data_IF_681116898891
#
_entry.id   IF_681116898891
#
_cell.length_a   1.000
_cell.length_b   1.000
_cell.length_c   1.000
_cell.angle_alpha   90.00
_cell.angle_beta   90.00
_cell.angle_gamma   90.00
#
_symmetry.space_group_name_H-M   'P 1'
#
loop_
_entity.id
_entity.type
_entity.pdbx_description
1 polymer ?
#
# COMPACT_ATOMS: atom_id res chain seq x y z
N UNK A 1 -38.21 11.05 43.74
CA UNK A 1 -37.31 10.76 42.64
C UNK A 1 -36.73 9.65 42.08
N UNK A 2 -36.43 8.70 42.67
CA UNK A 2 -35.85 7.39 41.89
C UNK A 2 -36.79 6.68 41.28
N UNK A 3 -38.31 6.64 41.32
CA UNK A 3 -39.42 6.18 40.54
C UNK A 3 -39.17 6.77 39.16
N UNK A 4 -39.01 8.70 39.21
CA UNK A 4 -39.41 8.82 37.55
C UNK A 4 -38.33 8.97 37.15
N UNK A 5 -36.80 8.65 37.42
CA UNK A 5 -35.84 8.52 36.88
C UNK A 5 -35.42 6.54 36.28
N UNK A 6 -36.36 5.88 36.97
CA UNK A 6 -36.06 4.65 36.59
C UNK A 6 -36.76 4.56 35.69
N UNK A 7 -38.24 5.29 35.24
CA UNK A 7 -39.14 5.93 34.21
C UNK A 7 -38.77 6.14 33.37
N UNK A 8 -37.68 7.37 32.95
CA UNK A 8 -37.36 7.71 32.21
C UNK A 8 -35.88 6.76 31.20
N UNK A 9 -35.00 6.16 32.19
CA UNK A 9 -34.33 5.01 31.68
C UNK A 9 -34.87 4.03 31.14
N UNK A 10 -36.09 3.56 31.10
CA UNK A 10 -36.90 2.25 30.93
C UNK A 10 -37.13 3.11 29.55
N UNK A 11 -37.82 4.40 29.25
CA UNK A 11 -38.54 4.41 28.33
C UNK A 11 -36.99 5.03 26.94
N UNK A 12 -36.11 5.10 27.70
CA UNK A 12 -34.88 5.61 26.75
C UNK A 12 -34.27 3.32 26.68
N UNK A 13 -34.04 3.17 27.21
CA UNK A 13 -34.17 1.48 27.17
C UNK A 13 -34.94 0.97 25.27
N UNK A 14 -35.89 1.18 26.03
CA UNK A 14 -37.45 0.83 25.24
C UNK A 14 -37.36 2.17 23.74
N UNK A 15 -36.37 3.06 23.81
CA UNK A 15 -36.63 3.88 22.73
C UNK A 15 -35.48 3.28 21.88
N UNK A 16 -34.42 2.82 22.69
CA UNK A 16 -32.84 2.26 22.17
C UNK A 16 -33.40 0.97 21.64
N UNK A 17 -34.47 0.23 21.98
CA UNK A 17 -35.05 -1.06 21.37
C UNK A 17 -36.13 -1.22 20.46
N UNK A 18 -36.43 -0.09 20.74
CA UNK A 18 -37.35 0.58 19.25
C UNK A 18 -36.85 1.13 17.99
N UNK A 19 -35.85 1.76 18.40
CA UNK A 19 -34.43 1.83 17.45
C UNK A 19 -33.91 0.60 16.86
N UNK A 20 -33.86 -0.33 17.19
CA UNK A 20 -34.10 -1.73 16.72
C UNK A 20 -35.30 -2.14 15.78
N UNK A 21 -35.78 -1.24 15.22
CA UNK A 21 -37.12 -1.75 14.27
C UNK A 21 -36.27 -2.71 13.13
N UNK A 22 -37.01 -3.79 12.94
CA UNK A 22 -36.88 -4.69 12.07
C UNK A 22 -36.56 -4.17 10.59
N UNK A 23 -35.26 -4.30 10.37
CA UNK A 23 -34.79 -3.97 9.39
C UNK A 23 -34.95 -4.86 9.26
N UNK A 24 -35.86 -5.21 7.53
CA UNK A 24 -36.11 -6.08 6.59
C UNK A 24 -34.66 -6.75 5.86
N UNK A 25 -33.97 -7.92 6.00
CA UNK A 25 -32.72 -8.53 5.34
C UNK A 25 -33.64 -8.94 3.70
N UNK A 26 -32.73 -8.31 2.77
CA UNK A 26 -32.68 -8.75 1.10
C UNK A 26 -32.03 -9.46 0.71
N UNK A 27 -32.31 -9.90 -0.04
CA UNK A 27 -31.01 -10.64 -0.63
C UNK A 27 -30.27 -9.84 -1.91
N UNK A 28 -28.86 -9.44 -1.81
CA UNK A 28 -28.00 -8.60 -2.73
C UNK A 28 -27.80 -10.02 -3.60
N UNK A 29 -27.71 -9.66 -4.80
CA UNK A 29 -27.12 -10.86 -6.17
C UNK A 29 -26.54 -10.20 -7.05
N UNK A 30 -25.28 -10.53 -7.36
CA UNK A 30 -24.46 -9.88 -7.97
C UNK A 30 -24.17 -10.91 -9.76
N UNK A 31 -23.94 -10.34 -10.74
CA UNK A 31 -23.78 -11.02 -11.51
C UNK A 31 -22.52 -10.56 -12.55
N UNK A 32 -21.75 -10.73 -12.89
CA UNK A 32 -20.81 -10.79 -13.42
C UNK A 32 -20.60 -11.50 -15.20
N UNK A 33 -20.79 -10.53 -15.99
CA UNK A 33 -20.52 -11.08 -17.34
C UNK A 33 -19.26 -10.68 -17.97
N UNK A 34 -18.36 -11.50 -17.79
CA UNK A 34 -16.75 -11.35 -17.68
C UNK A 34 -16.40 -12.33 -19.41
N UNK A 35 -16.09 -11.37 -20.27
CA UNK A 35 -15.37 -11.35 -21.49
C UNK A 35 -13.65 -11.85 -21.22
N UNK A 36 -13.26 -13.05 -22.28
CA UNK A 36 -11.84 -12.60 -22.87
C UNK A 36 -10.80 -13.21 -21.34
N UNK A 37 -11.80 -14.14 -20.54
CA UNK A 37 -11.01 -14.75 -19.41
C UNK A 37 -10.24 -15.91 -20.20
N UNK A 38 -8.79 -15.85 -19.19
CA UNK A 38 -8.20 -16.86 -19.42
C UNK A 38 -8.69 -18.71 -18.73
N UNK A 39 -7.94 -19.65 -19.44
CA UNK A 39 -8.49 -20.85 -18.68
C UNK A 39 -8.23 -20.83 -17.17
N UNK A 40 -8.93 -21.39 -16.23
CA UNK A 40 -8.80 -21.65 -14.86
C UNK A 40 -9.08 -20.22 -13.79
N UNK A 41 -8.97 -18.85 -14.63
CA UNK A 41 -9.08 -18.01 -13.75
C UNK A 41 -10.77 -17.62 -13.28
N UNK A 42 -10.92 -17.19 -12.13
CA UNK A 42 -11.92 -16.39 -11.35
C UNK A 42 -11.98 -14.91 -11.50
N UNK A 43 -13.26 -14.80 -11.28
CA UNK A 43 -13.66 -13.28 -11.26
C UNK A 43 -14.09 -13.27 -9.53
N UNK A 44 -13.81 -12.21 -9.05
CA UNK A 44 -13.54 -11.83 -7.72
C UNK A 44 -14.41 -10.32 -7.74
N UNK A 45 -14.93 -10.11 -6.42
CA UNK A 45 -15.04 -9.06 -6.16
C UNK A 45 -13.68 -8.44 -4.91
N UNK A 46 -13.65 -7.44 -5.39
CA UNK A 46 -12.04 -6.61 -4.28
C UNK A 46 -12.72 -5.21 -3.82
N UNK A 47 -11.93 -5.05 -2.72
CA UNK A 47 -12.41 -4.06 -1.26
C UNK A 47 -14.26 -3.96 -1.19
N UNK A 48 -14.35 -5.29 -1.14
CA UNK A 48 -16.23 -5.76 -0.35
C UNK A 48 -15.58 -5.28 0.59
N UNK A 49 -16.76 -5.03 1.66
CA UNK A 49 -16.84 -5.02 2.82
C UNK A 49 -17.17 -6.56 3.57
N UNK A 50 -16.63 -6.78 4.76
CA UNK A 50 -16.32 -8.06 5.46
C UNK A 50 -17.10 -8.54 5.40
N UNK A 51 -18.56 -8.08 5.10
CA UNK A 51 -19.75 -8.86 5.27
C UNK A 51 -19.71 -10.01 3.81
N UNK A 52 -18.90 -9.79 2.84
CA UNK A 52 -18.93 -10.79 1.54
C UNK A 52 -17.76 -11.82 1.87
N UNK A 53 -17.18 -11.69 3.06
CA UNK A 53 -16.34 -12.72 3.28
C UNK A 53 -15.02 -12.54 4.40
N UNK A 54 -14.05 -13.18 5.00
CA UNK A 54 -12.95 -13.42 5.85
C UNK A 54 -12.10 -13.16 5.48
N UNK A 55 -11.62 -12.97 3.89
CA UNK A 55 -10.65 -12.91 2.85
C UNK A 55 -10.42 -11.20 3.11
N UNK A 56 -9.67 -10.46 3.71
CA UNK A 56 -9.34 -8.88 2.72
C UNK A 56 -10.41 -8.67 1.90
N UNK A 57 -11.45 -8.48 1.78
CA UNK A 57 -12.47 -7.58 0.79
C UNK A 57 -12.42 -8.49 -0.69
N UNK A 58 -11.82 -9.85 -0.19
CA UNK A 58 -11.81 -10.40 -1.67
C UNK A 58 -12.75 -11.57 -1.82
N UNK A 59 -14.17 -11.54 -2.75
CA UNK A 59 -14.75 -12.54 -2.71
C UNK A 59 -14.92 -13.09 -3.83
N UNK A 60 -14.69 -14.71 -4.11
CA UNK A 60 -14.80 -15.35 -5.36
C UNK A 60 -16.33 -15.73 -5.71
N UNK A 61 -16.69 -15.49 -6.90
CA UNK A 61 -17.78 -15.81 -7.62
C UNK A 61 -18.18 -16.94 -8.21
N UNK A 62 -19.43 -17.60 -7.96
CA UNK A 62 -19.36 -18.94 -8.42
C UNK A 62 -19.99 -18.97 -9.94
N UNK A 63 -19.37 -19.90 -11.40
CA UNK A 63 -19.75 -19.11 -12.00
C UNK A 63 -20.66 -20.78 -12.29
N UNK A 64 -21.51 -20.54 -13.24
CA UNK A 64 -22.78 -20.70 -14.12
C UNK A 64 -23.18 -20.15 -15.53
N UNK A 65 -22.74 -20.87 -16.64
CA UNK A 65 -23.70 -20.38 -17.97
C UNK A 65 -22.30 -18.75 -18.03
N UNK A 66 -21.33 -18.96 -18.14
CA UNK A 66 -19.85 -17.41 -17.98
C UNK A 66 -20.60 -16.79 -17.70
N UNK A 67 -21.93 -16.86 -16.76
CA UNK A 67 -21.93 -16.11 -15.57
C UNK A 67 -21.43 -16.22 -14.11
N UNK A 68 -20.13 -14.99 -14.04
CA UNK A 68 -20.25 -15.25 -12.73
C UNK A 68 -21.29 -14.56 -11.53
N UNK A 69 -21.27 -15.28 -10.18
CA UNK A 69 -22.84 -14.75 -9.66
C UNK A 69 -22.07 -14.87 -8.36
N UNK A 70 -22.86 -14.13 -7.31
CA UNK A 70 -22.78 -14.09 -5.91
C UNK A 70 -23.89 -13.57 -4.99
N UNK A 71 -24.11 -14.15 -4.25
CA UNK A 71 -25.45 -13.42 -3.39
C UNK A 71 -24.83 -13.52 -1.65
N UNK A 72 -25.89 -11.97 -1.17
CA UNK A 72 -25.13 -12.07 0.16
C UNK A 72 -26.76 -11.95 0.61
N UNK A 73 -27.16 -12.16 1.84
CA UNK A 73 -28.46 -11.38 2.75
C UNK A 73 -27.79 -10.49 3.58
N UNK A 74 -28.25 -9.22 2.62
CA UNK A 74 -27.63 -7.53 3.98
C UNK A 74 -29.04 -7.62 4.37
N UNK A 75 -29.01 -6.16 5.11
CA UNK A 75 -29.50 -5.48 6.16
C UNK A 75 -30.62 -4.72 4.91
N UNK A 76 -31.38 -4.30 4.86
CA UNK A 76 -32.31 -3.51 3.93
C UNK A 76 -31.44 -2.04 4.43
N UNK A 77 -31.18 -1.00 3.75
CA UNK A 77 -30.54 0.04 3.76
C UNK A 77 -28.84 -0.02 3.68
N UNK A 78 -28.31 -1.17 3.84
CA UNK A 78 -27.19 -1.46 3.50
C UNK A 78 -26.22 -0.88 2.36
N UNK A 79 -25.13 -0.62 2.53
CA UNK A 79 -24.22 0.23 1.34
C UNK A 79 -23.14 -0.78 0.63
N UNK A 80 -23.39 -1.28 -0.08
CA UNK A 80 -21.58 -1.76 -0.63
C UNK A 80 -21.27 -1.12 -1.56
N UNK A 81 -19.58 -1.32 -1.47
CA UNK A 81 -18.99 -0.93 -2.27
C UNK A 81 -18.20 -1.81 -3.00
N UNK A 82 -17.58 -1.92 -4.24
CA UNK A 82 -16.35 -3.26 -4.65
C UNK A 82 -16.59 -3.19 -5.72
N UNK A 83 -15.19 -3.50 -6.34
CA UNK A 83 -14.71 -3.44 -7.48
C UNK A 83 -14.54 -5.00 -8.30
N UNK A 84 -14.10 -4.88 -9.58
CA UNK A 84 -14.16 -6.05 -10.21
C UNK A 84 -12.65 -6.43 -10.57
N UNK A 85 -11.99 -7.59 -9.99
CA UNK A 85 -11.11 -8.02 -11.00
C UNK A 85 -10.77 -9.27 -10.82
N UNK A 86 -10.18 -10.08 -11.53
CA UNK A 86 -9.75 -11.27 -12.55
C UNK A 86 -8.45 -11.78 -11.88
N UNK A 87 -8.49 -13.42 -11.15
CA UNK A 87 -7.33 -13.66 -10.54
C UNK A 87 -6.45 -12.84 -9.35
N UNK A 88 -5.90 -11.98 -9.69
CA UNK A 88 -5.09 -10.72 -9.01
C UNK A 88 -5.79 -9.48 -8.65
N UNK A 89 -5.21 -8.39 -7.68
CA UNK A 89 -6.04 -7.36 -7.80
C UNK A 89 -5.67 -6.44 -8.52
N UNK A 90 -4.62 -6.41 -9.48
CA UNK A 90 -4.31 -5.56 -10.64
C UNK A 90 -5.19 -5.81 -11.67
N UNK A 91 -5.55 -6.86 -11.73
CA UNK A 91 -6.39 -7.46 -13.07
C UNK A 91 -7.66 -6.76 -12.71
N UNK A 92 -7.67 -5.87 -13.07
CA UNK A 92 -9.18 -5.10 -12.73
C UNK A 92 -9.92 -5.26 -14.19
N UNK A 93 -11.23 -5.22 -13.89
CA UNK A 93 -11.99 -4.79 -15.20
C UNK A 93 -11.67 -2.95 -15.80
N UNK A 94 -11.99 -3.46 -16.84
CA UNK A 94 -11.56 -2.05 -17.67
C UNK A 94 -12.82 -1.54 -18.76
N UNK A 95 -13.05 -0.77 -19.00
CA UNK A 95 -13.55 -0.31 -20.27
C UNK A 95 -13.08 -0.96 -21.74
N UNK A 96 -13.55 -0.32 -22.66
CA UNK A 96 -13.26 -0.49 -24.20
C UNK A 96 -11.62 0.16 -24.80
N UNK A 97 -11.34 1.97 -23.83
CA UNK A 97 -10.64 2.49 -23.85
C UNK A 97 -9.48 1.74 -22.45
N UNK A 98 -9.43 0.89 -21.50
CA UNK A 98 -8.62 0.64 -20.97
C UNK A 98 -9.04 0.79 -19.29
N UNK A 99 -9.68 2.32 -19.88
CA UNK A 99 -9.95 2.97 -18.16
C UNK A 99 -11.18 1.46 -16.88
N UNK A 100 -10.11 1.72 -16.27
CA UNK A 100 -11.03 0.69 -14.91
C UNK A 100 -12.23 1.53 -14.37
N UNK A 101 -12.81 0.44 -14.35
CA UNK A 101 -14.38 1.04 -14.16
C UNK A 101 -14.37 1.90 -12.38
N UNK A 102 -15.46 2.59 -12.30
CA UNK A 102 -14.96 3.09 -10.97
C UNK A 102 -15.83 2.21 -9.90
N UNK A 103 -16.06 2.59 -8.77
CA UNK A 103 -16.04 1.68 -7.74
C UNK A 103 -17.51 1.35 -7.60
N UNK A 104 -18.16 0.10 -8.26
CA UNK A 104 -19.67 0.01 -7.81
C UNK A 104 -20.36 0.22 -6.51
N UNK A 105 -21.39 0.92 -6.48
CA UNK A 105 -21.93 0.82 -5.18
C UNK A 105 -23.31 0.37 -5.32
N UNK A 106 -23.88 -0.04 -4.51
CA UNK A 106 -25.07 -0.71 -4.46
C UNK A 106 -26.06 -0.33 -3.05
N UNK A 107 -27.00 0.14 -3.13
CA UNK A 107 -27.84 0.13 -1.53
C UNK A 107 -29.19 -0.84 -1.92
N UNK A 108 -28.82 -1.72 -0.74
CA UNK A 108 -29.62 -2.76 -0.60
C UNK A 108 -31.17 -2.10 -0.16
N UNK A 109 -32.16 -1.90 -0.81
CA UNK A 109 -33.73 -1.25 -0.87
C UNK A 109 -34.39 -2.88 -0.25
N UNK A 110 -34.36 -3.54 -1.47
CA UNK A 110 -35.42 -5.07 -1.49
C UNK A 110 -34.24 -6.12 -2.28
N UNK A 111 -34.90 -7.49 -2.28
CA UNK A 111 -34.08 -8.08 -3.18
C UNK A 111 -33.71 -7.80 -4.75
N UNK A 112 -32.50 -7.79 -4.52
CA UNK A 112 -31.89 -7.06 -5.97
C UNK A 112 -30.61 -7.57 -6.39
N UNK A 113 -31.21 -8.03 -7.71
CA UNK A 113 -29.67 -8.56 -8.56
C UNK A 113 -29.27 -7.00 -9.22
N UNK A 114 -27.95 -6.74 -9.66
CA UNK A 114 -27.44 -6.28 -10.64
C UNK A 114 -26.57 -7.42 -11.40
N UNK A 115 -26.48 -6.76 -12.79
CA UNK A 115 -25.68 -7.20 -13.73
C UNK A 115 -24.34 -6.35 -14.03
N UNK A 116 -23.37 -6.86 -14.17
CA UNK A 116 -22.21 -5.97 -14.78
C UNK A 116 -21.33 -6.84 -15.53
N UNK A 117 -21.37 -5.96 -16.85
CA UNK A 117 -20.20 -6.48 -18.17
C UNK A 117 -18.80 -6.25 -17.87
N UNK A 118 -18.19 -7.04 -18.09
CA UNK A 118 -16.90 -6.85 -18.26
C UNK A 118 -15.80 -7.40 -19.17
N UNK A 119 -15.87 -6.37 -20.29
CA UNK A 119 -15.50 -7.09 -21.26
C UNK A 119 -14.17 -7.25 -21.49
N UNK A 120 -13.24 -6.45 -20.88
CA UNK A 120 -12.17 -6.45 -21.21
C UNK A 120 -11.24 -6.25 -19.85
N UNK A 121 -9.52 -6.86 -19.72
CA UNK A 121 -9.27 -6.79 -18.23
C UNK A 121 -7.52 -5.97 -18.28
N UNK A 122 -7.14 -5.08 -16.99
CA UNK A 122 -5.87 -4.36 -16.98
C UNK A 122 -4.92 -4.73 -17.38
N UNK A 123 -4.83 -6.00 -17.11
CA UNK A 123 -3.44 -7.18 -17.14
C UNK A 123 -3.46 -7.21 -18.90
N UNK A 124 -4.23 -7.45 -19.70
CA UNK A 124 -4.21 -7.79 -21.00
C UNK A 124 -4.13 -6.89 -21.99
N UNK A 125 -4.33 -5.93 -21.81
CA UNK A 125 -3.97 -4.41 -22.24
C UNK A 125 -2.93 -4.09 -22.68
N UNK A 126 -2.51 -4.69 -24.13
CA UNK A 126 -1.22 -3.82 -25.11
C UNK A 126 -1.48 -2.69 -25.63
N UNK A 127 0.04 -1.90 -25.32
CA UNK A 127 0.06 -0.17 -25.19
C UNK A 127 0.46 0.61 -24.23
N UNK A 128 0.32 1.67 -24.36
CA UNK A 128 0.78 2.58 -23.70
C UNK A 128 -0.58 3.42 -22.11
N UNK A 129 -0.43 3.29 -21.18
CA UNK A 129 -1.64 3.18 -20.32
C UNK A 129 -2.09 4.82 -20.11
N UNK A 130 -3.39 5.19 -20.47
CA UNK A 130 -4.18 5.94 -20.73
C UNK A 130 -3.97 7.11 -19.15
N UNK A 131 -3.54 8.29 -19.43
CA UNK A 131 -3.65 9.05 -17.87
C UNK A 131 -4.65 10.32 -18.94
N UNK A 132 -6.07 9.73 -18.29
CA UNK A 132 -7.18 10.86 -17.96
C UNK A 132 -7.69 11.21 -16.81
N UNK A 133 -8.49 12.04 -17.09
CA UNK A 133 -8.78 12.57 -15.73
C UNK A 133 -10.52 11.97 -15.15
N UNK A 134 -11.12 10.97 -16.05
CA UNK A 134 -11.73 10.40 -15.92
C UNK A 134 -11.24 8.57 -15.08
N UNK A 135 -10.04 8.12 -15.57
CA UNK A 135 -9.26 7.24 -14.92
C UNK A 135 -8.75 7.91 -13.65
N UNK A 136 -8.36 9.15 -13.22
CA UNK A 136 -8.53 9.41 -12.09
C UNK A 136 -9.69 8.95 -11.14
N UNK A 137 -10.49 9.57 -11.82
CA UNK A 137 -11.98 9.66 -11.01
C UNK A 137 -12.35 8.42 -10.56
N UNK A 138 -12.37 7.48 -11.62
CA UNK A 138 -12.57 6.25 -11.26
C UNK A 138 -11.57 5.44 -10.11
N UNK A 139 -10.69 5.72 -9.83
CA UNK A 139 -9.35 5.30 -8.95
C UNK A 139 -8.87 6.27 -7.33
N UNK A 140 -10.14 7.21 -7.52
CA UNK A 140 -10.38 8.14 -6.16
C UNK A 140 -8.66 9.23 -6.27
N UNK A 141 -8.44 9.51 -7.13
CA UNK A 141 -7.45 9.95 -7.50
C UNK A 141 -6.18 9.78 -7.43
N UNK A 142 -5.59 8.31 -7.28
CA UNK A 142 -4.78 7.89 -7.58
C UNK A 142 -4.61 6.39 -7.84
N UNK A 143 -3.77 6.49 -9.39
CA UNK A 143 -3.47 5.48 -10.34
C UNK A 143 -2.46 4.93 -10.24
N UNK A 144 -2.11 3.86 -10.33
CA UNK A 144 -0.64 2.84 -9.96
C UNK A 144 0.15 2.87 -11.67
N UNK A 145 1.21 3.16 -11.50
CA UNK A 145 1.97 2.80 -13.10
C UNK A 145 2.88 1.70 -12.84
N UNK A 146 2.76 0.28 -12.74
CA UNK A 146 2.87 -0.81 -12.80
C UNK A 146 3.33 -1.50 -13.87
N UNK A 147 2.73 -1.56 -15.11
CA UNK A 147 2.47 -2.34 -15.95
C UNK A 147 2.77 -1.81 -17.29
N UNK A 148 3.53 -2.40 -18.17
CA UNK A 148 3.83 -2.04 -19.61
C UNK A 148 5.28 -0.97 -19.44
N UNK A 149 6.38 -1.74 -18.65
CA UNK A 149 7.69 -0.93 -18.48
C UNK A 149 8.20 -1.71 -19.17
N UNK A 150 9.41 -0.86 -19.94
CA UNK A 150 10.62 -1.81 -20.42
C UNK A 150 11.63 -1.66 -19.73
N UNK A 151 12.65 -2.40 -19.53
CA UNK A 151 13.74 -2.45 -18.85
C UNK A 151 15.29 -2.87 -19.52
N UNK A 152 15.96 -2.16 -19.62
CA UNK A 152 17.53 -2.27 -20.17
C UNK A 152 18.70 -2.15 -19.09
N UNK A 153 19.57 -3.11 -18.69
CA UNK A 153 20.50 -3.28 -18.03
C UNK A 153 21.72 -2.38 -18.32
N UNK A 154 22.39 -1.48 -17.44
CA UNK A 154 23.57 -0.89 -17.79
C UNK A 154 22.99 0.71 -17.24
N UNK A 155 24.01 1.47 -17.66
CA UNK A 155 23.96 3.03 -17.01
C UNK A 155 24.74 4.09 -18.38
N UNK A 156 23.57 4.60 -19.35
CA UNK A 156 23.69 5.35 -20.48
C UNK A 156 22.88 6.55 -20.35
N UNK A 157 23.03 7.76 -20.10
CA UNK A 157 22.67 8.20 -19.72
C UNK A 157 21.77 8.94 -21.27
N UNK A 158 22.17 8.77 -22.35
CA UNK A 158 21.36 8.73 -23.31
C UNK A 158 19.89 8.06 -23.83
N UNK A 159 19.74 7.13 -22.79
CA UNK A 159 18.57 6.05 -22.97
C UNK A 159 17.29 7.26 -22.01
N UNK A 160 17.50 8.28 -21.71
CA UNK A 160 16.14 9.12 -21.22
C UNK A 160 15.56 9.94 -22.55
N UNK A 161 16.64 10.00 -23.36
CA UNK A 161 15.98 10.49 -24.71
C UNK A 161 14.33 9.79 -25.59
N UNK A 162 13.46 10.56 -26.10
CA UNK A 162 12.16 10.21 -26.31
C UNK A 162 12.34 9.10 -27.42
N UNK A 163 13.31 9.35 -28.14
CA UNK A 163 13.07 8.43 -29.60
C UNK A 163 13.87 7.10 -29.18
N UNK A 164 14.95 6.62 -27.77
CA UNK A 164 15.58 5.76 -27.82
C UNK A 164 14.80 4.25 -28.29
N UNK A 165 15.21 3.61 -29.15
CA UNK A 165 15.18 2.05 -30.34
C UNK A 165 15.05 1.22 -29.14
N UNK A 166 13.24 0.73 -28.67
CA UNK A 166 13.41 0.13 -27.36
C UNK A 166 13.16 -1.46 -27.87
N UNK A 167 14.07 -1.25 -29.33
CA UNK A 167 13.81 -2.96 -29.98
C UNK A 167 14.26 -4.38 -29.28
N UNK A 168 15.44 -3.78 -28.29
CA UNK A 168 16.24 -4.63 -27.51
C UNK A 168 15.85 -4.86 -25.65
N UNK A 169 15.21 -4.04 -25.13
CA UNK A 169 14.45 -3.65 -24.30
C UNK A 169 13.59 -4.76 -23.36
N UNK A 170 13.42 -5.26 -22.19
CA UNK A 170 12.78 -5.76 -22.01
C UNK A 170 11.40 -6.01 -21.42
N UNK A 171 10.07 -6.25 -21.49
CA UNK A 171 8.83 -6.12 -20.89
C UNK A 171 9.77 -6.55 -19.77
N UNK A 172 8.77 -5.89 -18.61
CA UNK A 172 8.84 -5.91 -17.19
C UNK A 172 8.03 -5.15 -16.24
N UNK A 173 7.64 -5.82 -14.78
CA UNK A 173 6.82 -4.76 -14.24
C UNK A 173 7.95 -4.37 -13.24
N UNK A 174 7.66 -2.95 -12.65
CA UNK A 174 8.88 -2.24 -11.75
C UNK A 174 9.15 -3.05 -10.70
N UNK A 175 8.34 -3.95 -9.95
CA UNK A 175 8.18 -4.44 -8.65
C UNK A 175 9.06 -6.24 -9.20
N UNK A 176 10.45 -5.73 -9.02
CA UNK A 176 11.39 -6.55 -8.90
C UNK A 176 11.51 -7.91 -8.07
N UNK A 177 10.46 -8.60 -7.51
CA UNK A 177 10.65 -9.24 -6.17
C UNK A 177 11.13 -10.46 -6.64
N UNK A 178 12.14 -10.70 -5.31
CA UNK A 178 13.00 -11.47 -6.07
C UNK A 178 12.33 -13.04 -5.42
N UNK A 179 11.63 -14.02 -6.41
CA UNK A 179 11.00 -15.11 -6.54
C UNK A 179 11.72 -16.22 -6.08
N UNK A 180 13.23 -16.08 -4.94
CA UNK A 180 13.72 -17.70 -5.11
C UNK A 180 12.62 -18.79 -4.96
N UNK A 181 11.83 -18.44 -4.32
CA UNK A 181 10.97 -20.13 -3.55
C UNK A 181 9.16 -19.55 -4.15
N UNK A 182 9.22 -19.17 -5.06
CA UNK A 182 7.42 -19.30 -6.04
C UNK A 182 7.88 -20.04 -6.73
N UNK A 183 7.12 -20.78 -7.33
CA UNK A 183 6.97 -21.27 -8.87
C UNK A 183 6.16 -19.72 -9.93
N UNK A 184 6.75 -19.40 -10.76
CA UNK A 184 6.07 -18.29 -11.70
C UNK A 184 4.53 -19.09 -11.67
N UNK A 185 3.31 -17.71 -11.97
CA UNK A 185 2.35 -18.56 -12.35
C UNK A 185 2.43 -18.84 -13.98
N UNK A 186 1.75 -19.51 -14.16
CA UNK A 186 1.85 -20.27 -15.81
C UNK A 186 2.12 -19.14 -16.77
N UNK A 187 3.17 -18.98 -17.80
CA UNK A 187 3.09 -18.41 -18.50
C UNK A 187 1.94 -17.96 -19.25
N UNK A 188 1.32 -16.62 -19.66
CA UNK A 188 0.72 -15.94 -20.12
C UNK A 188 1.27 -16.35 -21.77
N UNK A 189 0.99 -17.29 -22.39
CA UNK A 189 1.78 -17.17 -23.79
C UNK A 189 1.97 -15.99 -24.60
N UNK A 190 2.89 -14.90 -24.73
CA UNK A 190 3.52 -14.44 -25.71
C UNK A 190 3.23 -15.46 -26.72
N UNK A 191 2.68 -14.98 -28.15
CA UNK A 191 2.98 -15.69 -29.41
C UNK A 191 4.54 -16.09 -29.63
N UNK A 192 4.59 -17.42 -29.58
CA UNK A 192 5.86 -18.46 -30.00
C UNK A 192 6.59 -17.70 -31.07
N UNK A 193 6.79 -16.52 -31.74
CA UNK A 193 7.79 -15.91 -32.83
C UNK A 193 8.85 -15.18 -32.80
N UNK A 194 9.06 -15.08 -31.46
CA UNK A 194 10.52 -14.68 -31.71
C UNK A 194 11.24 -14.99 -30.67
N UNK A 195 12.72 -15.66 -31.76
CA UNK A 195 13.89 -16.08 -30.85
C UNK A 195 14.18 -15.70 -29.51
N UNK A 196 14.40 -16.83 -28.71
CA UNK A 196 14.53 -16.85 -27.06
C UNK A 196 15.71 -15.85 -27.02
N UNK A 197 15.58 -14.42 -26.72
CA UNK A 197 16.75 -13.62 -26.32
C UNK A 197 17.27 -13.68 -24.94
N UNK A 198 18.08 -13.79 -24.67
CA UNK A 198 18.75 -13.85 -22.77
C UNK A 198 18.11 -12.93 -22.55
N UNK A 199 17.75 -13.52 -21.23
CA UNK A 199 16.99 -12.71 -19.76
C UNK A 199 17.76 -11.64 -19.58
N UNK A 200 17.81 -10.02 -19.39
CA UNK A 200 18.62 -9.36 -18.81
C UNK A 200 19.11 -9.26 -17.53
N UNK A 201 19.87 -9.60 -16.96
CA UNK A 201 19.81 -9.60 -15.26
C UNK A 201 20.15 -8.74 -14.86
N UNK A 202 19.22 -8.65 -13.41
CA UNK A 202 19.90 -7.17 -12.80
C UNK A 202 21.23 -7.09 -11.92
N UNK A 203 21.73 -6.36 -12.23
CA UNK A 203 23.38 -5.98 -11.79
C UNK A 203 23.77 -4.91 -11.24
N UNK A 204 22.76 -4.05 -10.01
CA UNK A 204 22.80 -3.24 -9.48
C UNK A 204 22.49 -2.32 -10.05
N UNK A 205 22.59 -1.77 -11.35
CA UNK A 205 21.65 -0.24 -12.31
C UNK A 205 20.72 -0.66 -13.48
N UNK A 206 19.96 0.24 -13.51
CA UNK A 206 19.65 -0.13 -14.98
C UNK A 206 18.83 1.24 -15.13
N UNK A 207 17.96 0.53 -16.45
CA UNK A 207 16.97 1.70 -16.81
C UNK A 207 15.79 1.01 -16.94
N UNK A 208 14.69 2.05 -16.74
CA UNK A 208 13.28 1.73 -17.20
C UNK A 208 12.40 2.56 -17.73
N UNK A 209 11.58 2.16 -18.66
CA UNK A 209 11.05 3.47 -19.50
C UNK A 209 9.42 2.75 -19.90
N UNK A 210 8.83 4.08 -19.60
CA UNK A 210 7.12 3.84 -20.12
C UNK A 210 6.67 4.56 -21.17
N UNK A 211 6.40 4.44 -21.97
CA UNK A 211 5.27 5.70 -22.98
C UNK A 211 4.00 5.37 -22.35
N UNK A 212 3.76 6.65 -21.92
CA UNK A 212 2.26 6.76 -21.43
C UNK A 212 1.43 7.39 -22.51
N UNK A 213 -0.25 7.81 -22.47
CA UNK A 213 -0.69 8.55 -23.42
C UNK A 213 -1.50 9.29 -22.43
N UNK A 214 -1.63 10.73 -22.62
CA UNK A 214 -2.59 11.80 -21.76
C UNK A 214 -2.95 12.53 -22.82
N UNK A 215 -4.60 12.44 -21.64
CA UNK A 215 -5.44 13.21 -22.73
C UNK A 215 -5.60 14.38 -22.11
N UNK A 216 -6.14 15.44 -23.27
CA UNK A 216 -6.02 16.69 -23.16
C UNK A 216 -7.06 17.16 -21.48
N UNK A 217 -7.59 16.26 -21.03
CA UNK A 217 -8.83 16.88 -19.32
C UNK A 217 -7.07 17.01 -18.45
N UNK A 218 -6.08 16.55 -18.54
CA UNK A 218 -4.76 16.28 -17.99
C UNK A 218 -3.83 17.37 -17.81
N UNK A 219 -4.01 17.63 -19.12
CA UNK A 219 -3.00 19.01 -19.42
C UNK A 219 -2.90 20.15 -18.66
N UNK A 220 -1.59 20.24 -18.44
CA UNK A 220 -1.52 21.80 -17.46
C UNK A 220 -1.86 21.32 -16.22
N UNK A 221 -2.33 20.18 -16.37
CA UNK A 221 -2.99 19.67 -14.40
C UNK A 221 -1.88 19.18 -13.49
N UNK A 222 -2.10 19.73 -12.33
CA UNK A 222 -1.00 19.45 -11.67
C UNK A 222 -0.87 18.15 -10.69
N UNK A 223 -0.31 17.02 -11.09
CA UNK A 223 -0.13 15.84 -11.02
C UNK A 223 0.52 15.40 -9.52
N UNK A 224 0.14 14.68 -8.59
CA UNK A 224 1.43 14.65 -7.75
C UNK A 224 2.11 13.05 -8.39
N UNK A 225 3.11 13.17 -8.39
CA UNK A 225 4.18 11.58 -8.70
C UNK A 225 4.59 11.27 -7.15
N UNK A 226 4.52 10.11 -6.82
CA UNK A 226 4.90 9.08 -5.68
C UNK A 226 5.80 7.81 -6.27
N UNK A 227 6.97 7.79 -6.05
CA UNK A 227 7.58 6.62 -6.06
C UNK A 227 8.15 6.22 -4.54
N UNK A 228 8.11 4.68 -4.66
CA UNK A 228 8.45 3.69 -3.27
C UNK A 228 9.63 2.71 -3.75
N UNK A 229 10.33 3.15 -3.15
CA UNK A 229 11.56 2.29 -3.76
C UNK A 229 12.76 2.16 -2.63
N UNK A 230 13.57 1.73 -3.18
CA UNK A 230 14.98 1.11 -2.47
C UNK A 230 16.43 1.52 -2.48
N UNK A 231 16.59 1.92 -4.00
CA UNK A 231 17.52 2.68 -4.34
C UNK A 231 17.65 3.89 -4.41
N UNK A 232 18.55 4.19 -5.13
CA UNK A 232 18.33 5.86 -5.58
C UNK A 232 17.67 5.60 -6.84
N UNK A 233 17.26 6.94 -7.41
CA UNK A 233 16.32 7.20 -8.84
C UNK A 233 17.07 8.70 -9.29
N UNK A 234 16.78 8.24 -10.87
CA UNK A 234 16.83 9.90 -11.54
C UNK A 234 15.19 9.70 -12.71
N UNK A 235 14.17 10.44 -12.14
CA UNK A 235 13.05 10.39 -13.12
C UNK A 235 13.11 11.57 -14.34
N UNK A 236 12.76 11.34 -15.37
CA UNK A 236 12.75 12.05 -16.83
C UNK A 236 11.55 11.70 -17.04
N UNK A 237 10.86 12.85 -17.73
CA UNK A 237 9.60 13.28 -18.45
C UNK A 237 10.43 13.17 -19.98
N UNK A 238 10.26 12.73 -21.03
CA UNK A 238 10.59 13.29 -22.72
C UNK A 238 11.84 13.69 -22.69
N UNK A 239 12.81 12.97 -21.94
CA UNK A 239 14.52 13.21 -22.12
C UNK A 239 14.81 14.20 -21.01
N UNK A 240 13.60 15.21 -20.12
CA UNK A 240 14.44 16.15 -19.69
C UNK A 240 14.34 15.52 -18.17
N UNK A 241 14.80 15.67 -17.28
CA UNK A 241 15.48 15.12 -16.09
C UNK A 241 14.37 16.01 -14.90
N UNK A 242 13.19 15.19 -14.45
CA UNK A 242 12.64 16.08 -13.43
C UNK A 242 13.03 16.31 -12.12
N UNK A 243 13.73 14.85 -11.20
CA UNK A 243 13.92 14.87 -9.97
C UNK A 243 14.94 13.91 -10.18
N UNK A 244 16.15 13.69 -8.93
CA UNK A 244 16.96 13.13 -8.29
C UNK A 244 16.83 12.65 -7.42
N UNK A 245 16.88 11.61 -6.88
CA UNK A 245 16.34 10.92 -4.96
C UNK A 245 17.75 9.91 -4.63
N UNK A 246 18.56 10.76 -3.66
CA UNK A 246 20.05 10.47 -3.94
C UNK A 246 21.27 10.34 -4.71
N UNK A 247 21.97 9.18 -5.04
CA UNK A 247 22.69 8.95 -5.51
C UNK A 247 23.13 8.31 -6.60
N UNK A 248 22.67 7.89 -7.77
CA UNK A 248 22.40 6.92 -8.63
C UNK A 248 24.10 6.20 -8.80
N UNK A 249 24.22 5.77 -9.31
CA UNK A 249 25.83 5.40 -9.53
C UNK A 249 25.77 3.62 -10.19
N UNK A 250 26.34 3.51 -10.95
CA UNK A 250 27.21 1.76 -11.19
C UNK A 250 28.06 1.41 -10.21
N UNK A 251 28.59 2.43 -9.43
CA UNK A 251 29.94 1.82 -8.77
C UNK A 251 28.43 2.38 -7.68
N UNK A 252 28.59 0.37 -6.24
CA UNK A 252 28.44 0.31 -5.35
C UNK A 252 28.37 1.36 -4.10
N UNK A 253 29.31 1.26 -3.98
CA UNK A 253 29.96 2.39 -2.65
C UNK A 253 29.33 3.98 -2.72
N UNK A 254 29.12 4.40 -4.13
CA UNK A 254 28.77 5.37 -4.55
C UNK A 254 27.34 6.01 -4.44
N UNK A 255 26.99 4.32 -3.96
CA UNK A 255 25.51 5.18 -4.54
C UNK A 255 24.71 5.31 -3.14
N UNK A 256 24.15 6.52 -2.98
CA UNK A 256 23.20 6.94 -2.31
C UNK A 256 21.98 7.13 -2.17
N UNK A 257 21.23 5.92 -1.24
CA UNK A 257 19.75 5.60 -1.38
C UNK A 257 18.93 6.67 -0.97
N UNK A 258 17.61 6.93 -1.38
CA UNK A 258 16.76 7.66 -0.70
C UNK A 258 15.57 7.39 -0.58
N UNK A 259 14.95 7.45 -0.30
CA UNK A 259 13.35 7.51 0.28
C UNK A 259 12.38 9.01 0.22
N UNK A 260 12.17 9.25 -0.83
CA UNK A 260 10.72 10.62 -0.94
C UNK A 260 9.69 10.27 -0.12
N UNK A 261 9.72 11.03 0.78
CA UNK A 261 7.88 11.04 1.46
C UNK A 261 7.15 11.54 1.03
N UNK A 262 7.32 12.41 0.83
CA UNK A 262 6.66 14.21 -0.49
C UNK A 262 6.04 13.86 -1.66
N UNK A 263 4.83 13.90 -2.07
CA UNK A 263 4.35 14.09 -3.09
C UNK A 263 5.55 14.93 -4.28
N UNK A 264 6.05 14.80 -5.58
CA UNK A 264 6.54 16.03 -6.23
C UNK A 264 5.74 16.31 -7.38
N UNK A 265 5.67 17.14 -7.89
CA UNK A 265 4.35 17.95 -8.69
C UNK A 265 4.86 17.34 -9.96
N UNK A 266 3.91 17.23 -11.05
CA UNK A 266 4.43 16.79 -12.53
C UNK A 266 3.07 17.00 -13.51
N UNK A 267 3.75 17.83 -14.42
CA UNK A 267 2.60 18.68 -15.24
C UNK A 267 3.04 17.83 -16.26
N UNK A 268 1.99 17.77 -17.11
CA UNK A 268 1.51 17.58 -18.37
C UNK A 268 2.08 18.68 -19.70
N UNK A 269 2.72 18.83 -20.19
CA UNK A 269 2.20 20.51 -21.52
C UNK A 269 1.76 20.14 -22.14
N UNK A 270 1.04 19.14 -23.25
CA UNK A 270 0.54 18.66 -24.12
C UNK A 270 -0.18 17.33 -23.77
N UNK A 271 -1.31 17.15 -24.93
CA UNK A 271 -1.87 15.83 -24.76
C UNK A 271 -1.02 15.15 -25.77
N UNK A 272 -1.36 13.41 -26.03
CA UNK A 272 -0.20 12.53 -26.75
C UNK A 272 0.48 11.51 -25.94
N UNK A 273 1.20 11.06 -26.53
CA UNK A 273 2.31 9.70 -26.28
C UNK A 273 3.20 11.20 -25.44
N UNK A 274 3.66 10.54 -24.36
CA UNK A 274 4.90 11.08 -23.53
C UNK A 274 5.88 9.80 -22.83
N UNK A 275 7.03 9.87 -22.96
CA UNK A 275 7.96 9.35 -22.14
C UNK A 275 8.34 9.56 -20.84
N UNK A 276 8.14 8.28 -19.59
CA UNK A 276 8.80 8.08 -18.66
C UNK A 276 9.92 7.62 -18.74
N UNK A 277 10.31 7.70 -17.62
CA UNK A 277 12.07 7.07 -17.49
C UNK A 277 12.78 7.12 -16.51
N UNK A 278 12.91 6.03 -16.03
CA UNK A 278 13.98 6.25 -14.65
C UNK A 278 15.05 5.62 -14.85
N UNK A 279 16.11 6.21 -14.84
CA UNK A 279 17.47 5.79 -14.29
C UNK A 279 17.44 5.55 -12.56
N UNK A 280 18.16 3.93 -12.61
CA UNK A 280 17.46 3.55 -10.80
C UNK A 280 18.84 2.71 -10.76
N UNK A 281 19.04 2.81 -9.81
CA UNK A 281 20.78 1.86 -9.15
C UNK A 281 19.89 1.17 -7.16
N UNK A 282 20.50 0.20 -7.32
CA UNK A 282 20.40 -0.55 -6.29
C UNK A 282 21.20 -2.04 -6.08
N UNK A 283 22.10 -1.61 -5.60
CA UNK A 283 23.38 -2.88 -5.71
C UNK A 283 23.36 -3.66 -4.70
N UNK A 284 22.51 -3.21 -3.59
CA UNK A 284 22.08 -4.28 -2.29
C UNK A 284 21.17 -5.41 -2.28
N UNK A 285 20.50 -5.43 -4.11
CA UNK A 285 19.71 -6.25 -4.24
C UNK A 285 19.57 -7.48 -3.46
N UNK A 286 20.52 -8.41 -3.78
CA UNK A 286 20.80 -9.95 -3.20
C UNK A 286 21.17 -10.16 -1.65
N UNK A 287 20.95 -8.86 -1.00
CA UNK A 287 21.40 -8.20 0.55
C UNK A 287 19.83 -8.93 1.26
N UNK A 288 19.18 -8.22 0.76
CA UNK A 288 17.60 -8.00 1.35
C UNK A 288 16.69 -9.05 1.08
N UNK A 289 16.13 -10.29 1.84
CA UNK A 289 15.10 -11.07 1.69
C UNK A 289 13.81 -10.51 1.76
N UNK A 290 12.71 -10.24 1.06
CA UNK A 290 11.38 -9.99 1.20
C UNK A 290 11.20 -8.87 1.59
N UNK A 291 11.35 -7.55 0.48
CA UNK A 291 10.87 -5.96 0.54
C UNK A 291 9.47 -5.79 -0.81
N UNK A 292 8.56 -5.55 0.01
CA UNK A 292 7.15 -5.25 -0.94
C UNK A 292 7.62 -4.80 -2.30
N UNK A 293 8.35 -3.64 -2.69
CA UNK A 293 9.03 -3.31 -3.72
C UNK A 293 10.11 -4.63 -4.53
N UNK A 294 10.49 -5.78 -3.75
CA UNK A 294 11.75 -6.24 -3.72
C UNK A 294 12.79 -5.08 -4.35
N UNK A 295 13.53 -5.80 -5.57
CA UNK A 295 15.09 -4.60 -6.45
C UNK A 295 14.11 -3.62 -7.22
N UNK A 296 13.23 -3.30 -7.51
CA UNK A 296 12.58 -1.95 -8.13
C UNK A 296 11.77 -0.77 -7.25
N UNK A 297 10.70 -0.30 -8.08
CA UNK A 297 10.11 -0.12 -7.33
C UNK A 297 8.38 0.22 -7.79
N UNK A 298 7.65 0.96 -6.88
CA UNK A 298 6.26 1.13 -7.86
C UNK A 298 6.43 2.99 -7.77
N UNK A 299 5.63 3.17 -8.92
CA UNK A 299 5.21 4.75 -9.21
C UNK A 299 3.86 5.31 -9.27
N UNK A 300 3.00 5.71 -8.61
CA UNK A 300 1.91 6.13 -8.74
C UNK A 300 1.73 7.75 -9.15
N UNK A 301 0.53 8.08 -10.08
CA UNK A 301 0.30 9.17 -10.16
C UNK A 301 -0.99 9.86 -9.18
N UNK A 302 -1.50 11.15 -8.72
CA UNK A 302 -2.28 11.18 -8.62
C UNK A 302 -2.64 12.61 -8.09
N UNK A 303 -3.48 13.42 -7.35
CA UNK A 303 -3.99 14.75 -7.20
C UNK A 303 -3.19 15.22 -6.28
N UNK A 304 -1.92 16.39 -6.95
CA UNK A 304 -1.22 16.80 -5.98
C UNK A 304 -1.84 17.65 -4.59
N UNK A 305 -2.95 18.81 -4.78
CA UNK A 305 -3.38 19.08 -3.61
C UNK A 305 -3.58 18.31 -2.52
N UNK A 306 -4.67 17.16 -3.04
CA UNK A 306 -5.14 15.74 -2.27
C UNK A 306 -3.96 15.36 -1.30
N UNK A 307 -2.98 14.78 -2.42
CA UNK A 307 -1.53 14.10 -2.20
C UNK A 307 -0.72 15.17 -0.79
N UNK A 308 -0.30 16.33 -1.13
CA UNK A 308 0.00 17.27 -0.15
C UNK A 308 -1.14 17.29 1.20
N UNK A 309 -2.41 17.44 1.21
CA UNK A 309 -3.19 17.57 2.21
C UNK A 309 -2.93 16.13 3.23
N UNK A 310 -3.20 15.00 2.00
CA UNK A 310 -2.94 13.68 2.69
C UNK A 310 -1.83 13.16 3.69
N UNK A 311 -0.48 13.59 3.41
CA UNK A 311 0.88 14.46 3.88
C UNK A 311 0.69 14.88 5.28
N UNK A 312 0.21 15.98 5.31
CA UNK A 312 0.26 17.00 6.10
C UNK A 312 -0.59 16.42 7.30
N UNK A 313 -1.62 15.48 6.96
CA UNK A 313 -2.52 15.05 8.11
C UNK A 313 -1.62 13.78 8.48
N UNK A 314 -1.37 12.72 7.49
CA UNK A 314 -0.80 11.82 8.02
C UNK A 314 0.61 11.96 8.93
N UNK A 315 1.46 12.86 8.68
CA UNK A 315 2.03 13.90 9.78
C UNK A 315 1.89 14.35 11.06
N UNK A 316 0.90 14.99 10.84
CA UNK A 316 -0.16 15.45 11.99
C UNK A 316 -0.52 13.91 13.20
N UNK A 317 -1.41 13.15 12.29
CA UNK A 317 -1.74 11.83 12.74
C UNK A 317 -0.40 10.97 13.38
N UNK A 318 0.80 10.87 13.15
CA UNK A 318 1.96 10.22 12.90
C UNK A 318 2.30 10.91 14.61
N UNK A 319 2.71 12.31 14.58
CA UNK A 319 3.46 13.36 15.65
C UNK A 319 2.54 13.16 16.99
N UNK A 320 0.94 13.33 16.71
CA UNK A 320 0.26 13.47 18.06
C UNK A 320 0.17 11.72 18.54
N UNK A 321 0.08 11.07 17.50
CA UNK A 321 0.18 9.57 17.75
C UNK A 321 1.64 9.33 18.78
N UNK A 322 2.80 9.61 18.27
CA UNK A 322 4.13 9.70 18.79
C UNK A 322 3.75 9.73 20.17
N UNK A 323 3.20 11.35 20.36
CA UNK A 323 3.15 12.72 21.41
C UNK A 323 2.59 11.41 22.49
N UNK A 324 1.74 11.24 22.26
CA UNK A 324 0.47 10.50 23.26
C UNK A 324 1.06 8.94 23.61
N UNK A 325 1.68 8.14 22.45
CA UNK A 325 2.14 7.06 22.88
C UNK A 325 3.48 6.43 23.57
N UNK A 326 4.13 8.09 23.40
CA UNK A 326 5.32 7.85 24.61
C UNK A 326 5.43 9.34 25.77
N UNK A 327 4.71 9.94 25.93
CA UNK A 327 4.00 10.53 26.74
C UNK A 327 3.95 9.80 28.02
N UNK A 328 2.73 9.13 27.85
CA UNK A 328 2.20 8.15 29.08
C UNK A 328 3.06 7.24 29.92
N UNK A 329 3.46 6.44 29.05
CA UNK A 329 4.50 5.17 29.51
C UNK A 329 5.68 6.27 29.85
N UNK A 330 6.52 7.24 29.80
CA UNK A 330 7.40 8.07 30.73
C UNK A 330 6.81 8.88 31.73
N UNK A 331 5.56 9.38 31.36
CA UNK A 331 5.55 9.76 33.05
C UNK A 331 4.77 8.37 34.10
N UNK A 332 4.52 7.56 33.80
CA UNK A 332 4.83 6.13 34.45
C UNK A 332 6.32 5.78 34.89
N UNK A 333 7.00 5.35 33.58
CA UNK A 333 8.40 5.49 34.11
C UNK A 333 9.36 6.47 34.91
N UNK A 334 8.65 7.78 35.16
CA UNK A 334 9.29 8.53 35.79
C UNK A 334 8.48 8.90 37.30
N UNK A 335 7.39 8.24 37.41
CA UNK A 335 6.86 8.02 38.78
C UNK A 335 7.08 7.39 39.60
N UNK A 336 7.50 6.18 38.71
CA UNK A 336 7.92 4.85 39.45
C UNK A 336 9.71 4.53 39.67
N UNK A 337 10.33 5.86 38.71
CA UNK A 337 11.65 5.97 39.13
C UNK A 337 11.74 7.05 40.70
N UNK A 338 10.99 8.12 40.90
CA UNK A 338 11.15 8.49 41.72
C UNK A 338 10.80 7.49 43.15
N UNK A 339 9.66 6.63 42.84
CA UNK A 339 9.10 6.34 44.04
C UNK A 339 10.01 5.42 44.50
N UNK A 340 10.76 4.99 43.24
CA UNK A 340 12.26 3.67 44.04
C UNK A 340 13.64 4.95 44.56
N UNK A 341 13.55 6.20 43.75
CA UNK A 341 14.32 6.64 44.48
C UNK A 341 14.16 7.16 46.24
N UNK A 342 13.06 7.09 46.44
CA UNK A 342 12.47 7.46 48.02
C UNK A 342 12.25 5.77 48.82
N UNK A 343 12.36 4.79 47.93
CA UNK A 343 12.27 3.77 48.49
C UNK A 343 12.76 2.85 48.26
N UNK A 344 13.86 2.61 47.70
CA UNK A 344 15.60 2.23 47.12
C UNK A 344 14.71 0.60 47.77
N UNK A 345 14.35 0.01 48.80
CA UNK A 345 14.06 -1.44 49.35
C UNK A 345 13.11 -2.02 48.12
N UNK A 346 12.31 -1.59 47.50
CA UNK A 346 11.07 -1.86 46.73
C UNK A 346 11.42 -1.98 45.34
N UNK A 347 12.57 -2.75 44.88
CA UNK A 347 13.49 -2.66 43.56
C UNK A 347 12.16 -2.84 42.41
N UNK A 348 10.63 -3.62 42.46
CA UNK A 348 9.90 -3.77 41.73
C UNK A 348 9.95 -2.23 41.20
N UNK A 349 9.70 -1.11 41.63
CA UNK A 349 9.31 -0.03 41.35
C UNK A 349 10.86 0.30 40.35
N UNK A 350 11.92 0.41 40.33
CA UNK A 350 12.83 0.35 39.26
C UNK A 350 12.37 -0.82 38.08
N UNK A 351 12.26 -1.77 38.06
CA UNK A 351 12.02 -2.80 36.97
C UNK A 351 10.90 -2.04 36.52
N UNK A 352 9.65 -1.74 36.49
CA UNK A 352 8.42 -1.52 36.30
C UNK A 352 9.14 0.21 35.39
N UNK A 353 9.88 1.00 36.15
CA UNK A 353 10.56 2.25 35.73
C UNK A 353 11.05 1.92 34.32
N UNK A 354 11.71 1.26 34.46
CA UNK A 354 12.89 0.55 33.01
C UNK A 354 12.23 0.13 31.79
N UNK A 355 10.82 -0.56 32.48
CA UNK A 355 9.82 -1.14 31.26
C UNK A 355 9.02 -0.40 30.75
N UNK A 356 8.78 0.49 31.40
CA UNK A 356 8.25 1.62 31.39
C UNK A 356 8.34 2.78 30.11
N UNK A 357 9.85 2.97 30.64
CA UNK A 357 11.09 3.54 29.88
C UNK A 357 11.40 3.00 28.50
N UNK A 358 11.43 2.36 28.04
CA UNK A 358 11.87 1.11 26.92
C UNK A 358 10.41 1.13 25.68
N UNK A 359 9.74 0.92 26.74
CA UNK A 359 8.61 0.85 26.18
C UNK A 359 7.98 2.56 25.49
N UNK A 360 8.47 3.46 26.18
CA UNK A 360 8.27 4.62 25.68
C UNK A 360 9.53 5.25 24.39
N UNK A 361 10.32 4.42 24.32
CA UNK A 361 11.97 4.52 23.50
C UNK A 361 11.21 3.16 22.19
N UNK A 362 10.35 2.52 22.59
CA UNK A 362 9.99 1.87 21.10
C UNK A 362 8.49 2.65 20.80
N UNK A 363 7.36 3.01 21.19
CA UNK A 363 6.59 3.89 21.10
C UNK A 363 7.29 5.18 20.43
N UNK A 364 7.98 5.72 20.67
CA UNK A 364 8.98 7.09 19.82
C UNK A 364 9.31 6.48 18.52
N UNK A 365 9.95 5.57 18.35
CA UNK A 365 11.24 5.01 17.19
C UNK A 365 9.82 4.39 16.19
N UNK A 366 8.73 3.99 16.81
CA UNK A 366 8.09 2.92 15.86
C UNK A 366 7.42 3.95 15.09
N UNK A 367 6.78 4.87 15.17
CA UNK A 367 6.11 6.73 14.51
C UNK A 367 7.54 7.13 14.32
N UNK A 368 8.43 7.54 14.28
CA UNK A 368 9.56 7.88 13.73
C UNK A 368 9.57 7.70 12.27
N UNK A 369 9.40 6.25 12.05
CA UNK A 369 9.37 5.73 10.25
C UNK A 369 8.69 6.71 9.34
N UNK A 370 7.82 7.34 9.75
CA UNK A 370 7.17 8.57 8.81
C UNK A 370 7.77 9.71 8.68
N UNK A 371 9.23 9.90 9.33
CA UNK A 371 10.26 11.07 8.92
C UNK A 371 11.69 10.80 8.36
N UNK A 372 11.93 9.23 8.07
CA UNK A 372 12.97 8.91 7.46
C UNK A 372 12.88 8.76 6.10
N UNK A 373 13.87 9.60 5.74
CA UNK A 373 14.49 9.56 4.29
C UNK A 373 15.67 8.47 3.68
N UNK A 374 16.36 8.41 4.66
CA UNK A 374 17.55 7.23 4.85
C UNK A 374 17.34 6.19 5.31
N UNK A 375 18.42 5.66 4.37
CA UNK A 375 17.89 4.15 4.71
C UNK A 375 18.88 3.74 6.22
N UNK A 376 20.13 4.25 6.86
CA UNK A 376 20.67 4.40 7.85
C UNK A 376 19.65 4.64 8.96
N UNK A 377 19.26 5.84 8.59
CA UNK A 377 18.30 6.37 9.61
C UNK A 377 17.35 5.66 10.46
N UNK A 378 16.43 5.06 9.13
CA UNK A 378 15.33 4.11 9.05
C UNK A 378 16.02 2.58 9.70
N UNK A 379 17.03 2.15 9.72
CA UNK A 379 17.85 0.80 10.25
C UNK A 379 18.20 1.12 11.78
N UNK A 380 18.42 2.18 11.98
CA UNK A 380 18.80 2.59 13.27
C UNK A 380 17.92 3.05 13.85
N UNK A 381 16.37 3.05 13.42
CA UNK A 381 14.88 3.08 14.22
C UNK A 381 14.69 1.40 14.52
N UNK A 382 14.67 0.92 13.33
CA UNK A 382 14.21 -0.21 13.40
C UNK A 382 15.16 -1.12 14.82
N UNK A 383 16.07 -1.16 14.41
CA UNK A 383 17.34 -2.11 16.15
C UNK A 383 16.79 -1.05 17.30
N UNK A 384 16.70 0.17 17.78
CA UNK A 384 16.38 0.55 18.45
C UNK A 384 14.99 0.03 18.87
N UNK A 385 13.72 -0.08 17.87
CA UNK A 385 12.53 -0.37 18.63
C UNK A 385 13.06 -1.78 18.79
N UNK A 386 13.41 -2.67 17.68
CA UNK A 386 13.54 -4.25 18.43
C UNK A 386 14.28 -4.58 19.91
N UNK A 387 15.16 -3.58 20.13
CA UNK A 387 16.27 -3.34 21.26
C UNK A 387 15.07 -3.09 22.73
N UNK A 388 14.61 -1.62 22.30
CA UNK A 388 13.33 -1.64 23.41
C UNK A 388 12.28 -2.47 23.74
N UNK A 389 12.15 -3.21 22.47
CA UNK A 389 11.11 -3.95 22.78
C UNK A 389 11.14 -4.93 23.35
N UNK A 390 12.61 -5.70 23.37
CA UNK A 390 13.15 -6.73 24.35
C UNK A 390 13.29 -6.25 25.55
N UNK A 391 14.34 -5.55 26.03
CA UNK A 391 14.09 -4.67 27.21
C UNK A 391 13.12 -4.24 28.05
N UNK A 392 12.14 -3.96 27.28
CA UNK A 392 10.54 -3.89 27.86
C UNK A 392 9.91 -4.87 28.57
N UNK A 393 9.70 -5.83 27.53
CA UNK A 393 9.35 -7.08 28.04
C UNK A 393 10.11 -7.68 29.35
N UNK A 394 11.95 -7.71 28.99
CA UNK A 394 12.91 -8.25 30.14
C UNK A 394 12.25 -7.72 31.85
N UNK A 395 12.61 -6.43 31.45
CA UNK A 395 11.98 -6.01 32.94
C UNK A 395 10.55 -5.44 33.09
N UNK A 396 9.42 -5.95 32.34
CA UNK A 396 8.22 -6.36 32.65
C UNK A 396 8.09 -7.51 33.45
N UNK A 397 8.86 -8.33 32.86
CA UNK A 397 9.30 -9.85 33.92
C UNK A 397 9.45 -9.58 35.05
N UNK A 398 11.14 -8.55 35.08
CA UNK A 398 11.34 -8.40 36.40
C UNK A 398 10.51 -7.93 37.53
N UNK A 399 9.74 -6.69 36.75
CA UNK A 399 8.62 -6.30 37.83
C UNK A 399 7.71 -7.66 38.36
N UNK A 400 7.12 -8.36 37.52
CA UNK A 400 5.97 -9.24 38.06
C UNK A 400 7.12 -9.89 39.22
N UNK A 401 8.27 -10.70 38.40
CA UNK A 401 9.05 -11.19 39.48
C UNK A 401 9.21 -11.26 40.76
N UNK A 402 9.05 -9.49 40.83
CA UNK A 402 10.11 -9.18 42.03
C UNK A 402 8.77 -8.82 43.05
N UNK A 403 7.46 -8.65 42.63
CA UNK A 403 6.41 -8.51 43.52
C UNK A 403 5.97 -9.73 43.92
N UNK A 404 6.12 -11.11 43.61
CA UNK A 404 5.85 -12.74 43.96
C UNK A 404 6.76 -13.05 44.40
N UNK A 405 7.79 -13.11 44.20
CA UNK A 405 9.36 -13.56 45.15
C UNK A 405 10.29 -12.55 45.76
N UNK A 406 10.53 -12.64 47.23
CA UNK A 406 11.50 -11.67 47.63
C UNK A 406 12.81 -12.01 47.63
N UNK A 407 13.68 -12.99 46.73
CA UNK A 407 14.74 -13.14 46.06
C UNK A 407 14.87 -13.30 45.05
N UNK A 408 16.29 -12.57 44.02
CA UNK A 408 16.16 -13.22 43.12
C UNK A 408 17.45 -14.21 42.39
N UNK A 409 17.03 -15.43 42.03
CA UNK A 409 17.76 -16.65 41.99
C UNK A 409 19.46 -16.36 41.88
N UNK A 410 20.06 -16.89 42.64
CA UNK A 410 21.54 -16.53 42.83
C UNK A 410 22.34 -17.80 41.68
N UNK A 411 22.77 -17.61 41.00
CA UNK A 411 22.98 -18.55 39.87
C UNK A 411 24.77 -18.67 40.28
#
# INVERSE_FOLDING_TARGET
MLKRVLIILSLLLIVQLIGCHASGRATLTIQVKAENMPPHTGVYLIDAPPQFGRNMGRRTLTVQDSLWTTSISARIGSTFRFRIARGRWHAEAVDSSGIEFPDFQVVVKRDTTITIEAPRWRDQLKGPPLISRSRFENKSWMIDLIENWKFHAGDDTTWAAVDVDEGDWQPIRTQLRNRRNRPEPPRQALPDTTRRRPRQRWDGIGWFRLRVMVDSSVVNFPLSLHIWQNGASEIYLDGRKLYTFGQVSSIADLEQIYMERNPKPLVFSSPGEHVLAVRYSFHEAERLIDIPTGHGFEMKLGHLERAIAARAEQIRTSSFQQLVFTAIPLCFAIMHLLLFIFSRQNKNNLYYALSMLFFAVMAYTQFGHTFTTTRGAFFWLIVLEMLATVLAIVFGMFSVYSTIYKKLPRF
#
